data_IF_143344516982
#
_entry.id   IF_143344516982
#
_cell.length_a   1.000
_cell.length_b   1.000
_cell.length_c   1.000
_cell.angle_alpha   90.00
_cell.angle_beta   90.00
_cell.angle_gamma   90.00
#
_symmetry.space_group_name_H-M   'P 1'
#
loop_
_entity.id
_entity.type
_entity.pdbx_description
1 polymer ?
2 non-polymer ?
#
# COMPACT_ATOMS: atom_id res chain seq x y z
N UNK A 1 7.16 -9.13 -14.58
CA UNK A 1 6.12 -10.04 -15.03
C UNK A 1 5.68 -10.94 -13.89
N UNK A 2 6.13 -10.63 -12.68
CA UNK A 2 5.79 -11.42 -11.52
C UNK A 2 4.29 -11.32 -11.20
N UNK A 3 3.72 -12.35 -10.63
CA UNK A 3 2.28 -12.36 -10.26
C UNK A 3 1.95 -11.35 -9.17
N UNK A 4 2.97 -10.91 -8.45
CA UNK A 4 2.78 -9.95 -7.38
C UNK A 4 2.29 -8.62 -7.94
N UNK A 5 2.46 -8.43 -9.25
CA UNK A 5 2.03 -7.21 -9.91
C UNK A 5 0.53 -7.00 -9.71
N UNK A 6 -0.19 -8.10 -9.53
CA UNK A 6 -1.63 -8.02 -9.33
C UNK A 6 -1.95 -7.24 -8.07
N UNK A 7 -1.11 -7.40 -7.05
CA UNK A 7 -1.32 -6.69 -5.79
C UNK A 7 -1.24 -5.18 -6.00
N UNK A 8 -0.31 -4.76 -6.83
CA UNK A 8 -0.14 -3.34 -7.13
C UNK A 8 -1.40 -2.79 -7.79
N UNK A 9 -1.97 -3.56 -8.69
CA UNK A 9 -3.17 -3.14 -9.38
C UNK A 9 -4.30 -2.94 -8.37
N UNK A 10 -4.39 -3.85 -7.40
CA UNK A 10 -5.42 -3.75 -6.36
C UNK A 10 -5.24 -2.46 -5.57
N UNK A 11 -4.00 -2.12 -5.25
CA UNK A 11 -3.72 -0.91 -4.50
C UNK A 11 -4.32 0.30 -5.19
N UNK A 12 -4.14 0.38 -6.50
CA UNK A 12 -4.67 1.48 -7.26
C UNK A 12 -6.18 1.56 -7.12
N UNK A 13 -6.83 0.42 -7.22
CA UNK A 13 -8.29 0.36 -7.07
C UNK A 13 -8.70 0.81 -5.68
N UNK A 14 -7.92 0.41 -4.68
CA UNK A 14 -8.21 0.79 -3.31
C UNK A 14 -8.15 2.30 -3.13
N UNK A 15 -7.14 2.92 -3.73
CA UNK A 15 -6.99 4.36 -3.61
C UNK A 15 -8.17 5.08 -4.23
N UNK A 16 -8.61 4.61 -5.39
CA UNK A 16 -9.75 5.19 -6.06
C UNK A 16 -11.03 4.98 -5.25
N UNK A 17 -11.15 3.78 -4.68
CA UNK A 17 -12.31 3.44 -3.88
C UNK A 17 -12.35 4.25 -2.60
N UNK A 18 -11.24 4.93 -2.31
CA UNK A 18 -11.14 5.73 -1.10
C UNK A 18 -12.27 6.76 -1.06
N UNK A 19 -12.71 7.18 -2.22
CA UNK A 19 -13.79 8.17 -2.31
C UNK A 19 -15.16 7.49 -2.14
N UNK A 20 -15.15 6.17 -2.20
CA UNK A 20 -16.39 5.40 -2.04
C UNK A 20 -16.76 5.28 -0.57
N UNK B 1 -18.06 5.18 -0.30
CA UNK B 1 -18.54 5.04 1.06
C UNK B 1 -18.32 3.63 1.58
N UNK B 2 -17.57 2.85 0.82
CA UNK B 2 -17.31 1.47 1.20
C UNK B 2 -16.44 1.40 2.46
N UNK B 3 -16.59 0.37 3.24
CA UNK B 3 -15.79 0.18 4.49
C UNK B 3 -14.30 -0.04 4.19
N UNK B 4 -14.01 -0.42 2.96
CA UNK B 4 -12.63 -0.65 2.56
C UNK B 4 -11.83 0.63 2.62
N UNK B 5 -12.52 1.76 2.65
CA UNK B 5 -11.88 3.07 2.71
C UNK B 5 -10.99 3.16 3.95
N UNK B 6 -11.36 2.41 4.98
CA UNK B 6 -10.60 2.41 6.22
C UNK B 6 -9.17 1.92 5.97
N UNK B 7 -9.04 0.95 5.07
CA UNK B 7 -7.72 0.41 4.75
C UNK B 7 -6.82 1.50 4.15
N UNK B 8 -7.40 2.33 3.31
CA UNK B 8 -6.64 3.41 2.68
C UNK B 8 -6.12 4.36 3.75
N UNK B 9 -6.96 4.67 4.73
CA UNK B 9 -6.57 5.57 5.80
C UNK B 9 -5.37 4.98 6.55
N UNK B 10 -5.41 3.68 6.78
CA UNK B 10 -4.32 3.00 7.47
C UNK B 10 -3.02 3.14 6.68
N UNK B 11 -3.12 2.98 5.36
CA UNK B 11 -1.94 3.09 4.51
C UNK B 11 -1.25 4.43 4.73
N UNK B 12 -2.04 5.50 4.80
CA UNK B 12 -1.48 6.83 5.00
C UNK B 12 -0.71 6.88 6.31
N UNK B 13 -1.29 6.32 7.36
CA UNK B 13 -0.65 6.29 8.67
C UNK B 13 0.65 5.50 8.59
N UNK B 14 0.62 4.40 7.85
CA UNK B 14 1.81 3.58 7.70
C UNK B 14 2.95 4.35 7.04
N UNK B 15 2.60 5.12 6.02
CA UNK B 15 3.61 5.89 5.30
C UNK B 15 4.25 6.92 6.24
N UNK B 16 3.43 7.57 7.04
CA UNK B 16 3.93 8.56 7.99
C UNK B 16 4.78 7.89 9.06
N UNK B 17 4.33 6.73 9.52
CA UNK B 17 5.03 5.99 10.56
C UNK B 17 6.36 5.47 10.03
N UNK B 18 6.54 5.57 8.72
CA UNK B 18 7.77 5.10 8.10
C UNK B 18 8.99 5.77 8.74
N UNK B 19 8.78 6.99 9.20
CA UNK B 19 9.87 7.74 9.84
C UNK B 19 10.06 7.31 11.29
N UNK B 20 9.11 6.55 11.79
CA UNK B 20 9.16 6.04 13.16
C UNK B 20 10.07 4.82 13.25
N UNK C 1 10.68 4.63 14.42
CA UNK C 1 11.57 3.49 14.63
C UNK C 1 10.77 2.22 14.83
N UNK C 2 9.48 2.30 14.60
CA UNK C 2 8.60 1.15 14.78
C UNK C 2 8.92 0.07 13.75
N UNK C 3 8.70 -1.18 14.09
CA UNK C 3 8.97 -2.33 13.17
C UNK C 3 8.05 -2.30 11.94
N UNK C 4 6.95 -1.60 12.06
CA UNK C 4 5.99 -1.50 10.96
C UNK C 4 6.63 -0.81 9.75
N UNK C 5 7.73 -0.11 10.00
CA UNK C 5 8.43 0.60 8.93
C UNK C 5 8.86 -0.40 7.85
N UNK C 6 9.05 -1.65 8.24
CA UNK C 6 9.45 -2.69 7.29
C UNK C 6 8.38 -2.86 6.22
N UNK C 7 7.13 -2.75 6.62
CA UNK C 7 6.02 -2.91 5.68
C UNK C 7 6.09 -1.83 4.58
N UNK C 8 6.43 -0.62 4.99
CA UNK C 8 6.54 0.49 4.03
C UNK C 8 7.62 0.19 3.02
N UNK C 9 8.73 -0.35 3.48
CA UNK C 9 9.83 -0.68 2.58
C UNK C 9 9.37 -1.70 1.55
N UNK C 10 8.58 -2.68 1.99
CA UNK C 10 8.07 -3.70 1.09
C UNK C 10 7.19 -3.06 0.02
N UNK C 11 6.36 -2.11 0.42
CA UNK C 11 5.47 -1.42 -0.52
C UNK C 11 6.28 -0.83 -1.67
N UNK C 12 7.39 -0.20 -1.34
CA UNK C 12 8.24 0.41 -2.36
C UNK C 12 8.72 -0.65 -3.34
N UNK C 13 9.16 -1.78 -2.82
CA UNK C 13 9.64 -2.87 -3.66
C UNK C 13 8.50 -3.38 -4.55
N UNK C 14 7.31 -3.44 -3.99
CA UNK C 14 6.15 -3.90 -4.75
C UNK C 14 5.86 -2.98 -5.93
N UNK C 15 5.95 -1.68 -5.69
CA UNK C 15 5.69 -0.72 -6.75
C UNK C 15 6.70 -0.87 -7.88
N UNK C 16 7.96 -1.05 -7.51
CA UNK C 16 9.01 -1.23 -8.50
C UNK C 16 8.81 -2.55 -9.27
N UNK C 17 8.43 -3.59 -8.53
CA UNK C 17 8.21 -4.90 -9.12
C UNK C 17 7.00 -4.87 -10.05
N UNK C 18 6.24 -3.78 -9.98
CA UNK C 18 5.05 -3.64 -10.81
C UNK C 18 5.41 -3.82 -12.28
N UNK C 19 6.62 -3.44 -12.62
CA UNK C 19 7.08 -3.56 -14.01
C UNK C 19 7.51 -4.99 -14.32
N UNK C 20 7.65 -5.79 -13.29
CA UNK C 20 8.06 -7.18 -13.44
C UNK C 20 6.87 -8.05 -13.85
#
# INVERSE_FOLDING_TARGET
>A
KNPEAEEITRCKKLLDDSSS
>B
KNPEAEEITRCKKLLDDSSS
>C
KNPEAEEITRCKKLLDDSSS
#
